data_IF_873589723141
#
_entry.id   IF_873589723141
#
_cell.length_a   1.000
_cell.length_b   1.000
_cell.length_c   1.000
_cell.angle_alpha   90.00
_cell.angle_beta   90.00
_cell.angle_gamma   90.00
#
_symmetry.space_group_name_H-M   'P 1'
#
loop_
_entity.id
_entity.type
_entity.pdbx_description
1 polymer ?
#
# COMPACT_ATOMS: atom_id res chain seq x y z
N UNK A 1 -26.21 -0.24 -5.54
CA UNK A 1 -24.87 -0.80 -7.03
C UNK A 1 -23.92 0.77 -6.45
N UNK A 2 -24.55 1.73 -6.58
CA UNK A 2 -23.32 3.05 -7.16
C UNK A 2 -22.78 2.83 -5.42
N UNK A 3 -23.28 2.38 -4.36
CA UNK A 3 -22.93 2.44 -3.35
C UNK A 3 -21.54 1.50 -2.85
N UNK A 4 -21.28 0.43 -3.63
CA UNK A 4 -20.66 -0.30 -3.48
C UNK A 4 -19.11 -0.03 -4.38
N UNK A 5 -19.45 0.10 -5.29
CA UNK A 5 -18.48 0.77 -6.16
C UNK A 5 -18.06 2.21 -5.85
N UNK A 6 -18.09 2.94 -4.99
CA UNK A 6 -17.56 4.24 -4.77
C UNK A 6 -16.35 3.91 -3.12
N UNK A 7 -17.59 2.85 -2.28
CA UNK A 7 -16.64 2.08 -1.30
C UNK A 7 -15.48 1.64 -1.90
N UNK A 8 -15.39 0.43 -2.74
CA UNK A 8 -14.14 -0.30 -3.47
C UNK A 8 -13.12 1.35 -4.06
N UNK A 9 -13.61 1.76 -4.71
CA UNK A 9 -12.65 3.34 -5.25
C UNK A 9 -11.76 3.95 -4.58
N UNK A 10 -12.53 4.17 -3.05
CA UNK A 10 -11.81 4.86 -2.39
C UNK A 10 -10.47 3.60 -1.37
N UNK A 11 -11.21 2.14 -1.62
CA UNK A 11 -10.14 1.23 -1.07
C UNK A 11 -9.20 1.68 -1.54
N UNK A 12 -9.06 1.09 -3.08
CA UNK A 12 -8.33 0.99 -4.13
C UNK A 12 -7.29 2.18 -4.39
N UNK A 13 -7.91 3.51 -3.88
CA UNK A 13 -7.15 5.20 -3.86
C UNK A 13 -6.53 4.67 -3.02
N UNK A 14 -6.73 4.30 -1.51
CA UNK A 14 -5.77 4.29 -0.14
C UNK A 14 -4.72 3.71 -0.83
N UNK A 15 -4.93 1.99 -0.93
CA UNK A 15 -3.94 0.90 -1.28
C UNK A 15 -3.19 1.63 -2.78
N UNK A 16 -3.29 2.63 -3.91
CA UNK A 16 -2.36 2.99 -4.49
C UNK A 16 -1.94 4.07 -4.18
N UNK A 17 -2.36 5.12 -2.76
CA UNK A 17 -1.39 6.60 -2.21
C UNK A 17 -0.17 5.62 -1.38
N UNK A 18 -0.56 4.55 -0.67
CA UNK A 18 0.42 3.69 0.31
C UNK A 18 1.28 3.33 -0.59
N UNK A 19 1.54 2.60 -2.14
CA UNK A 19 2.49 2.37 -2.78
C UNK A 19 3.27 3.34 -3.92
N UNK A 20 2.56 4.97 -3.95
CA UNK A 20 3.46 5.65 -5.18
C UNK A 20 3.78 6.78 -4.69
N UNK A 21 3.64 7.43 -3.30
CA UNK A 21 4.65 8.35 -2.67
C UNK A 21 4.61 7.94 -0.84
N UNK A 22 5.35 8.74 -0.49
CA UNK A 22 5.86 7.96 1.31
C UNK A 22 4.71 8.53 1.45
N UNK A 23 4.25 7.44 2.67
CA UNK A 23 3.11 8.35 4.23
C UNK A 23 3.92 9.50 4.80
N UNK A 24 2.56 10.53 4.06
CA UNK A 24 2.97 11.60 5.23
C UNK A 24 2.12 11.64 6.25
N UNK A 25 1.86 12.56 7.18
CA UNK A 25 1.55 12.84 8.18
C UNK A 25 -0.21 12.85 8.48
N UNK A 26 -0.25 13.59 7.39
CA UNK A 26 -2.04 13.11 7.50
C UNK A 26 -2.47 12.30 6.69
N UNK A 27 -2.02 11.33 6.29
CA UNK A 27 -2.04 9.90 5.97
C UNK A 27 -2.14 9.10 6.97
N UNK A 28 -1.14 8.77 8.04
CA UNK A 28 -0.58 8.31 8.81
C UNK A 28 -1.97 8.84 9.98
N UNK A 29 -2.47 10.18 10.47
CA UNK A 29 -3.34 10.54 11.31
C UNK A 29 -5.05 9.61 10.73
N UNK A 30 -5.02 9.55 9.21
CA UNK A 30 -6.16 8.36 9.24
C UNK A 30 -6.03 6.92 9.34
N UNK A 31 -5.26 6.79 9.20
CA UNK A 31 -5.16 4.92 9.27
C UNK A 31 -5.16 4.62 10.69
N UNK A 32 -4.20 5.65 11.77
CA UNK A 32 -3.88 5.71 13.20
C UNK A 32 -4.84 6.11 13.96
N UNK A 33 -6.42 6.06 13.32
CA UNK A 33 -7.72 6.31 13.77
C UNK A 33 -8.04 5.15 14.30
N UNK A 34 -8.20 4.84 15.57
CA UNK A 34 -8.65 3.63 16.38
C UNK A 34 -10.09 2.79 15.56
N UNK A 35 -10.47 3.43 14.76
CA UNK A 35 -11.78 3.44 13.70
C UNK A 35 -11.42 2.81 12.45
N UNK A 36 -10.22 2.93 11.86
CA UNK A 36 -9.52 2.93 10.57
C UNK A 36 -9.82 1.14 10.15
N UNK A 37 -9.20 0.51 11.32
CA UNK A 37 -9.14 -0.68 11.55
C UNK A 37 -10.64 -1.49 11.76
N UNK A 38 -11.43 -0.60 12.78
CA UNK A 38 -12.56 -1.25 12.84
C UNK A 38 -13.54 -1.58 11.55
N UNK A 39 -13.44 -0.26 11.39
CA UNK A 39 -14.75 -0.19 9.98
C UNK A 39 -14.18 0.17 8.68
N UNK A 40 -13.09 -0.84 8.63
CA UNK A 40 -12.47 -1.14 7.14
C UNK A 40 -13.60 -2.09 6.65
N UNK A 41 -13.66 -1.69 4.95
CA UNK A 41 -14.98 -1.88 4.24
C UNK A 41 -15.07 -3.05 3.63
N UNK A 42 -14.11 -3.48 3.48
CA UNK A 42 -13.95 -4.66 2.72
C UNK A 42 -13.05 -5.72 3.10
N UNK A 43 -13.88 -7.09 2.77
CA UNK A 43 -13.28 -8.38 2.93
C UNK A 43 -12.95 -8.77 4.10
N UNK A 44 -13.81 -7.95 5.16
CA UNK A 44 -14.12 -8.62 7.08
C UNK A 44 -14.65 -9.84 6.97
N UNK A 45 -13.58 -10.66 7.55
CA UNK A 45 -14.14 -12.27 8.26
C UNK A 45 -13.33 -12.99 6.75
N UNK A 46 -12.73 -12.38 6.33
CA UNK A 46 -11.43 -13.45 5.34
C UNK A 46 -10.21 -13.15 6.07
N UNK A 47 -10.02 -14.80 6.65
CA UNK A 47 -8.54 -14.73 6.92
C UNK A 47 -7.26 -13.59 6.61
N UNK A 48 -7.25 -13.44 5.50
CA UNK A 48 -6.04 -12.66 5.04
C UNK A 48 -6.31 -11.74 5.18
N UNK A 49 -7.23 -10.47 5.22
CA UNK A 49 -7.55 -9.37 4.98
C UNK A 49 -7.43 -9.15 6.92
N UNK A 50 -8.31 -9.86 7.72
CA UNK A 50 -8.30 -9.79 9.23
C UNK A 50 -7.04 -9.91 9.90
N UNK A 51 -6.02 -10.57 9.70
CA UNK A 51 -4.41 -10.47 9.40
C UNK A 51 -3.71 -9.54 9.41
N UNK A 52 -4.34 -9.04 7.76
CA UNK A 52 -3.29 -7.84 7.69
C UNK A 52 -4.08 -6.62 8.23
N UNK A 53 -5.53 -6.63 8.99
CA UNK A 53 -5.48 -5.53 9.56
C UNK A 53 -5.21 -5.20 10.91
N UNK A 54 -5.11 -6.67 11.59
CA UNK A 54 -4.20 -6.60 13.46
C UNK A 54 -3.12 -6.35 13.23
N UNK A 55 -1.90 -6.66 12.09
CA UNK A 55 -0.65 -6.13 11.62
C UNK A 55 -0.57 -4.67 11.17
N UNK A 56 -1.26 -4.58 10.66
CA UNK A 56 -1.37 -2.77 10.63
C UNK A 56 -1.79 -2.13 11.88
N UNK A 57 -2.98 -2.64 12.71
CA UNK A 57 -3.07 -1.87 14.29
C UNK A 57 -2.03 -1.78 15.06
N UNK A 58 -1.10 -3.54 15.18
CA UNK A 58 -0.27 -3.67 15.89
C UNK A 58 1.26 -2.75 15.76
N UNK A 59 1.46 -2.34 14.46
CA UNK A 59 2.33 -1.57 14.07
C UNK A 59 2.43 -0.23 13.72
N UNK A 60 1.13 0.26 14.09
CA UNK A 60 1.21 1.82 13.47
C UNK A 60 1.54 2.69 15.01
N UNK A 61 1.16 2.04 16.07
CA UNK A 61 1.14 3.01 17.37
C UNK A 61 3.11 3.42 17.22
N UNK A 62 3.88 2.66 16.90
CA UNK A 62 5.81 2.45 17.13
C UNK A 62 6.07 3.15 15.67
N UNK A 63 5.22 3.40 15.08
CA UNK A 63 6.10 3.69 13.65
C UNK A 63 6.27 5.44 14.03
N UNK A 64 8.02 5.57 13.31
CA UNK A 64 8.04 7.00 13.23
C UNK A 64 8.13 7.28 11.89
N UNK A 65 7.01 8.65 11.59
CA UNK A 65 7.21 8.90 10.09
C UNK A 65 8.09 9.19 9.33
N UNK A 66 9.46 9.60 10.22
CA UNK A 66 10.82 9.38 9.01
C UNK A 66 11.26 8.84 8.64
N UNK A 67 11.55 7.46 10.00
CA UNK A 67 11.67 5.85 9.34
C UNK A 67 11.06 5.64 8.45
N UNK A 68 9.54 5.47 8.51
CA UNK A 68 8.75 5.03 7.23
C UNK A 68 9.29 5.86 5.90
N UNK A 69 9.23 6.93 5.96
CA UNK A 69 9.55 7.64 5.17
C UNK A 69 10.72 7.13 3.75
N UNK A 70 11.99 7.18 4.99
CA UNK A 70 12.97 6.45 4.57
C UNK A 70 13.16 5.65 3.94
N UNK A 71 12.39 4.25 4.63
CA UNK A 71 12.03 3.01 4.09
C UNK A 71 11.45 2.49 2.81
N UNK A 72 10.65 3.48 2.94
CA UNK A 72 9.46 3.70 1.18
C UNK A 72 10.54 4.11 -0.08
N UNK A 73 11.31 5.38 0.29
CA UNK A 73 12.16 5.42 -0.73
C UNK A 73 13.68 4.20 -0.88
N UNK A 74 13.78 3.52 0.32
CA UNK A 74 14.34 1.92 0.15
C UNK A 74 13.83 1.06 -0.81
N UNK A 75 12.19 0.56 -0.36
CA UNK A 75 11.82 -0.21 -1.20
C UNK A 75 11.18 -0.09 -2.64
N UNK A 76 10.94 0.95 -2.49
CA UNK A 76 10.34 1.52 -4.01
C UNK A 76 10.72 2.78 -4.89
N UNK A 77 11.86 3.69 -4.00
CA UNK A 77 12.50 4.49 -4.87
C UNK A 77 13.18 4.32 -5.96
N UNK A 78 13.65 5.68 -7.39
CA UNK A 78 13.71 5.68 -8.17
C UNK A 78 15.34 5.70 -8.10
N UNK A 79 16.20 6.40 -6.84
CA UNK A 79 17.32 6.80 -7.18
C UNK A 79 18.33 6.22 -6.74
N UNK A 80 17.52 4.84 -7.48
CA UNK A 80 18.88 3.76 -7.11
C UNK A 80 18.14 2.34 -7.31
N UNK A 81 18.82 0.96 -7.24
CA UNK A 81 18.27 -0.24 -7.23
C UNK A 81 16.85 -0.28 -6.04
N UNK A 82 15.68 -0.50 -6.71
CA UNK A 82 14.63 -0.70 -5.33
C UNK A 82 15.07 -1.55 -4.90
N UNK A 83 14.27 -1.73 -3.35
CA UNK A 83 14.57 -3.54 -3.05
C UNK A 83 13.15 -4.43 -3.59
N UNK A 84 12.15 -3.72 -3.85
CA UNK A 84 10.49 -4.18 -3.78
C UNK A 84 10.49 -3.42 -5.06
N UNK A 85 10.79 -3.26 -6.17
CA UNK A 85 10.14 -2.19 -7.37
C UNK A 85 8.80 -2.57 -7.50
N UNK A 86 7.94 -1.73 -7.57
CA UNK A 86 6.09 -1.60 -7.88
C UNK A 86 6.02 -1.68 -8.95
N UNK A 87 6.95 -2.67 -9.86
CA UNK A 87 6.47 -2.68 -11.56
C UNK A 87 6.72 -4.06 -11.99
N UNK A 88 5.41 -4.60 -11.93
CA UNK A 88 4.73 -5.70 -12.74
C UNK A 88 5.99 -6.30 -13.06
N UNK A 89 6.35 -6.00 -14.55
CA UNK A 89 7.54 -6.32 -15.50
C UNK A 89 8.91 -6.65 -14.52
N UNK A 90 9.47 -6.34 -13.54
CA UNK A 90 10.44 -6.83 -12.89
C UNK A 90 9.75 -7.86 -12.25
N UNK A 91 8.80 -8.64 -11.93
CA UNK A 91 8.53 -9.79 -11.49
C UNK A 91 7.82 -11.15 -12.68
N UNK A 92 6.84 -10.33 -13.46
CA UNK A 92 7.10 -11.14 -14.38
C UNK A 92 7.94 -11.44 -15.75
N UNK A 93 8.22 -10.46 -15.89
CA UNK A 93 9.25 -10.59 -17.55
C UNK A 93 10.40 -11.40 -16.94
N UNK A 94 11.17 -12.57 -17.83
CA UNK A 94 11.75 -13.67 -17.35
C UNK A 94 13.06 -12.64 -17.15
N UNK A 95 13.38 -11.23 -18.10
CA UNK A 95 14.33 -10.73 -17.97
C UNK A 95 14.86 -9.50 -16.51
N UNK A 96 13.38 -9.71 -15.74
CA UNK A 96 13.56 -8.28 -14.52
C UNK A 96 13.78 -6.71 -15.35
N UNK A 97 13.11 -7.01 -16.60
CA UNK A 97 13.79 -5.27 -17.32
C UNK A 97 12.57 -4.39 -17.00
N UNK A 98 12.61 -2.76 -16.38
CA UNK A 98 11.26 -2.00 -16.38
C UNK A 98 10.93 -2.24 -17.72
N UNK A 99 9.75 -1.96 -17.70
CA UNK A 99 9.17 -1.63 -18.93
C UNK A 99 9.29 -3.10 -20.00
N UNK A 100 9.07 -4.14 -19.53
CA UNK A 100 8.76 -5.18 -20.57
C UNK A 100 7.51 -5.17 -21.16
N UNK A 101 7.20 -6.34 -21.95
CA UNK A 101 6.51 -5.94 -23.42
C UNK A 101 4.89 -6.17 -22.93
N UNK A 102 4.47 -6.29 -21.45
CA UNK A 102 3.23 -6.53 -20.72
C UNK A 102 2.90 -4.94 -20.41
N UNK A 103 3.52 -3.83 -20.06
CA UNK A 103 3.64 -2.91 -20.11
C UNK A 103 2.91 -1.49 -21.30
N UNK A 104 2.77 -2.61 -22.21
CA UNK A 104 2.79 -1.69 -23.26
C UNK A 104 1.22 -2.31 -23.90
N UNK A 105 0.78 -3.02 -23.75
CA UNK A 105 -1.03 -3.82 -23.74
C UNK A 105 -1.95 -3.08 -22.79
#
# INVERSE_FOLDING_TARGET
MAWYCEVRAEVYGLLARLFRDPPDERLLAVIRHPDFVREWPVGRGQPDVDRGLERLAAALPAVDPDALRHEFWHLFGTLGPAAAPPWQSVYLDREGALMGEETLR
#
